data_IF_829687194828
#
_entry.id   IF_829687194828
#
_cell.length_a   1.000
_cell.length_b   1.000
_cell.length_c   1.000
_cell.angle_alpha   90.00
_cell.angle_beta   90.00
_cell.angle_gamma   90.00
#
_symmetry.space_group_name_H-M   'P 1'
#
loop_
_entity.id
_entity.type
_entity.pdbx_description
1 polymer ?
#
# COMPACT_ATOMS: atom_id res chain seq x y z
N UNK A 1 7.82 2.54 -0.27
CA UNK A 1 6.66 1.51 -0.32
C UNK A 1 5.43 2.29 -0.88
N UNK A 2 4.43 1.80 -1.33
CA UNK A 2 3.41 2.51 -2.02
C UNK A 2 2.22 2.92 -1.05
N UNK A 3 2.15 2.48 0.18
CA UNK A 3 1.22 3.01 0.98
C UNK A 3 1.85 4.02 1.86
N UNK A 4 3.10 4.79 1.41
CA UNK A 4 3.56 5.85 2.09
C UNK A 4 3.54 6.58 0.43
N UNK A 5 4.13 6.43 -0.35
CA UNK A 5 3.95 7.08 -1.67
C UNK A 5 2.94 7.66 -1.98
N UNK A 6 1.79 6.86 -2.37
CA UNK A 6 0.24 7.14 -2.96
C UNK A 6 -0.41 7.97 -1.95
N UNK A 7 -0.32 7.84 -0.82
CA UNK A 7 -0.86 8.87 0.11
C UNK A 7 -0.34 10.35 -0.12
N UNK A 8 1.41 10.16 -0.15
CA UNK A 8 1.99 11.36 -0.15
C UNK A 8 1.61 12.48 -1.47
N UNK A 9 1.76 11.71 -2.42
CA UNK A 9 1.28 12.08 -3.81
C UNK A 9 0.29 12.59 -4.16
N UNK A 10 -1.59 11.83 -3.03
CA UNK A 10 -2.53 12.62 -3.01
C UNK A 10 -2.67 14.12 -2.51
N UNK A 11 -1.72 14.14 -0.88
CA UNK A 11 -1.82 15.05 0.18
C UNK A 11 -0.61 16.62 -1.35
N UNK A 12 -0.28 16.26 -2.04
CA UNK A 12 0.46 17.41 -2.86
C UNK A 12 -0.44 17.58 -3.85
N UNK A 13 -1.51 17.05 -3.82
CA UNK A 13 -2.37 17.15 -5.10
C UNK A 13 -1.33 16.81 -6.80
N UNK A 14 -1.16 15.74 -6.64
CA UNK A 14 -0.18 15.52 -7.43
C UNK A 14 -1.13 15.31 -9.40
N UNK A 15 -0.76 16.04 -10.37
CA UNK A 15 -1.67 15.85 -11.50
C UNK A 15 -1.64 14.56 -11.97
N UNK A 16 -2.33 13.10 -11.64
CA UNK A 16 -2.52 11.76 -12.00
C UNK A 16 -3.63 11.87 -12.90
N UNK A 17 -4.09 11.13 -13.82
CA UNK A 17 -5.06 11.00 -14.68
C UNK A 17 -5.86 9.44 -14.17
N UNK A 18 -4.62 8.59 -13.94
CA UNK A 18 -4.49 7.36 -13.85
C UNK A 18 -4.08 6.41 -12.44
N UNK A 19 -4.94 5.78 -11.66
CA UNK A 19 -4.19 4.78 -10.76
C UNK A 19 -4.71 3.71 -10.88
N UNK A 20 -3.39 2.93 -10.40
CA UNK A 20 -4.15 0.95 -10.48
C UNK A 20 -3.24 0.61 -9.29
N UNK A 21 -2.85 -0.72 -9.23
CA UNK A 21 -2.08 -1.58 -8.35
C UNK A 21 -1.74 -3.13 -8.38
N UNK A 22 -1.00 -3.06 -8.73
CA UNK A 22 -0.25 -4.43 -9.06
C UNK A 22 1.19 -5.28 -7.86
N UNK A 23 0.69 -4.42 -6.68
CA UNK A 23 1.56 -5.23 -5.94
C UNK A 23 0.92 -6.77 -5.05
N UNK A 24 1.55 -7.36 -4.37
CA UNK A 24 0.81 -8.90 -4.42
C UNK A 24 0.11 -8.82 -3.41
N UNK A 25 -1.09 -7.79 -3.13
CA UNK A 25 -1.82 -7.81 -2.28
C UNK A 25 -3.01 -8.87 -1.93
N UNK A 26 -2.51 -9.94 -2.87
CA UNK A 26 -3.40 -11.46 -2.39
C UNK A 26 -2.87 -12.10 -1.88
N UNK A 27 -1.05 -12.22 -1.46
CA UNK A 27 -0.88 -12.34 -0.40
C UNK A 27 -0.04 -11.44 0.40
N UNK A 28 -1.03 -11.66 1.57
CA UNK A 28 -0.60 -10.49 2.58
C UNK A 28 1.13 -10.74 3.40
N UNK A 29 1.43 -11.74 3.20
CA UNK A 29 2.97 -12.02 3.62
C UNK A 29 3.92 -11.49 2.62
N UNK A 30 3.40 -11.17 1.07
CA UNK A 30 4.14 -10.71 0.16
C UNK A 30 3.79 -9.52 0.49
N UNK A 31 3.32 -8.63 0.88
CA UNK A 31 3.49 -7.30 0.90
C UNK A 31 3.87 -6.60 1.57
N UNK A 32 4.49 -5.71 1.90
CA UNK A 32 5.41 -4.85 2.34
C UNK A 32 5.18 -4.36 3.37
N UNK A 33 4.26 -3.89 4.49
CA UNK A 33 4.39 -3.25 5.75
C UNK A 33 5.39 -1.99 5.67
N UNK A 34 4.50 -1.16 5.75
CA UNK A 34 4.80 0.77 6.27
C UNK A 34 6.06 0.06 7.61
N UNK A 35 7.11 1.03 7.80
CA UNK A 35 8.01 0.76 8.67
C UNK A 35 8.50 -0.39 9.13
N UNK A 36 8.50 -1.25 8.38
CA UNK A 36 9.33 -2.47 7.73
C UNK A 36 10.35 -2.44 6.51
N UNK A 37 11.86 -2.41 6.69
CA UNK A 37 12.93 -2.11 5.68
C UNK A 37 13.06 -3.60 5.02
N UNK A 38 13.03 -3.55 3.69
CA UNK A 38 12.74 -4.80 2.24
C UNK A 38 13.34 -5.90 3.32
N UNK A 39 14.77 -5.28 3.71
CA UNK A 39 15.63 -6.40 3.90
C UNK A 39 15.03 -6.99 5.33
N UNK A 40 14.30 -6.75 5.74
CA UNK A 40 13.98 -7.44 7.21
C UNK A 40 12.31 -8.31 7.08
N UNK A 41 12.22 -7.77 6.07
CA UNK A 41 10.86 -8.26 5.67
C UNK A 41 10.43 -9.89 5.83
N UNK A 42 11.27 -10.93 5.18
CA UNK A 42 11.60 -12.35 4.93
C UNK A 42 11.51 -12.78 7.16
N UNK A 43 12.07 -12.04 7.54
CA UNK A 43 12.52 -12.54 8.75
C UNK A 43 11.83 -11.92 10.12
N UNK A 44 10.92 -10.98 9.51
CA UNK A 44 9.80 -10.27 10.13
C UNK A 44 8.28 -11.30 10.13
N UNK A 45 8.38 -11.50 8.84
CA UNK A 45 6.88 -12.17 7.89
C UNK A 45 6.95 -14.06 8.93
N UNK A 46 8.15 -14.58 8.97
CA UNK A 46 9.03 -15.46 9.45
C UNK A 46 8.64 -15.79 11.37
N UNK A 47 8.95 -14.63 11.97
CA UNK A 47 9.08 -14.76 13.32
C UNK A 47 7.32 -14.66 14.12
N UNK A 48 6.56 -13.73 13.20
CA UNK A 48 5.26 -13.34 13.75
C UNK A 48 4.35 -13.13 12.48
N UNK A 49 3.39 -14.51 11.51
CA UNK A 49 3.18 -14.07 10.63
C UNK A 49 1.84 -13.38 10.87
N UNK A 50 1.24 -13.68 11.31
CA UNK A 50 -0.26 -13.12 12.11
C UNK A 50 -0.43 -11.47 12.39
N UNK A 51 0.73 -10.84 13.08
CA UNK A 51 1.34 -9.97 13.44
C UNK A 51 1.81 -9.19 12.03
N UNK A 52 2.34 -9.50 11.20
CA UNK A 52 2.38 -9.15 10.09
C UNK A 52 1.33 -9.04 9.05
N UNK A 53 0.59 -9.84 8.92
CA UNK A 53 -0.45 -10.17 7.99
C UNK A 53 -1.66 -8.75 8.57
N UNK A 54 -1.28 -8.73 9.61
CA UNK A 54 -2.29 -7.60 10.13
C UNK A 54 -1.57 -6.26 9.68
N UNK A 55 -0.47 -6.03 10.03
CA UNK A 55 0.25 -4.33 9.52
C UNK A 55 0.57 -4.82 7.81
N UNK A 56 0.49 -5.39 7.26
CA UNK A 56 0.51 -5.44 5.95
C UNK A 56 -0.76 -4.96 5.58
N UNK A 57 -1.69 -5.70 5.91
CA UNK A 57 -3.50 -5.14 5.28
C UNK A 57 -3.41 -3.88 5.76
N UNK A 58 -3.26 -3.14 7.05
CA UNK A 58 -3.21 -1.89 7.77
C UNK A 58 -2.59 -0.99 6.63
N UNK A 59 -1.40 -1.26 5.75
CA UNK A 59 -0.86 -0.65 5.32
C UNK A 59 -1.48 -0.75 3.46
N UNK A 60 -1.99 -2.11 3.27
CA UNK A 60 -2.85 -2.05 2.08
C UNK A 60 -3.90 -1.01 1.86
N UNK A 61 -4.82 -0.93 3.89
CA UNK A 61 -5.79 -0.36 3.58
C UNK A 61 -5.28 1.22 3.66
N UNK A 62 -4.41 1.83 3.87
CA UNK A 62 -3.95 3.15 3.77
C UNK A 62 -3.70 3.25 1.97
N UNK A 63 -3.23 2.23 1.34
CA UNK A 63 -2.70 2.30 -0.05
C UNK A 63 -4.07 2.55 -0.36
N UNK A 64 -5.07 2.08 -0.72
CA UNK A 64 -6.81 1.67 -1.14
C UNK A 64 -7.05 3.35 -0.81
N UNK A 65 -6.93 3.82 0.53
CA UNK A 65 -7.88 5.07 0.90
C UNK A 65 -6.88 5.63 0.20
N UNK A 66 -6.33 6.06 -0.44
CA UNK A 66 -5.40 7.08 -1.08
C UNK A 66 -5.77 7.05 -2.39
N UNK A 67 -5.72 6.11 -3.41
CA UNK A 67 -6.45 5.30 -4.50
C UNK A 67 -7.52 5.86 -4.65
N UNK A 68 -8.62 5.77 -4.04
CA UNK A 68 -9.84 6.76 -3.13
C UNK A 68 -10.06 8.23 -3.40
N UNK A 69 -9.04 8.41 -2.98
CA UNK A 69 -9.33 9.35 -2.50
C UNK A 69 -8.37 10.33 -4.28
N UNK A 70 -7.83 9.96 -4.95
CA UNK A 70 -7.45 9.99 -6.53
C UNK A 70 -8.77 9.83 -6.83
N UNK A 71 -9.52 9.09 -7.13
CA UNK A 71 -10.79 8.54 -7.52
C UNK A 71 -11.80 9.79 -7.18
N UNK A 72 -12.29 10.28 -6.12
CA UNK A 72 -12.55 11.69 -5.54
C UNK A 72 -11.90 12.54 -6.06
N UNK A 73 -10.43 13.57 -6.47
CA UNK A 73 -10.03 14.21 -7.41
C UNK A 73 -10.20 14.01 -8.96
N UNK A 74 -10.73 13.07 -9.29
CA UNK A 74 -11.00 12.95 -10.81
C UNK A 74 -10.07 11.85 -11.56
N UNK A 75 -8.97 11.06 -10.88
CA UNK A 75 -8.66 10.08 -11.50
C UNK A 75 -9.30 8.78 -11.70
N UNK A 76 -9.02 8.08 -13.23
CA UNK A 76 -9.71 6.81 -13.19
C UNK A 76 -8.54 5.91 -13.09
N UNK A 77 -9.41 5.10 -11.52
CA UNK A 77 -8.80 4.35 -10.84
C UNK A 77 -9.26 2.79 -10.65
N UNK A 78 -8.44 1.45 -11.35
CA UNK A 78 -9.17 0.32 -11.45
C UNK A 78 -8.18 -0.76 -10.34
N UNK A 79 -8.90 -1.70 -10.57
CA UNK A 79 -7.95 -2.57 -9.56
C UNK A 79 -7.73 -3.57 -11.01
#
# INVERSE_FOLDING_TARGET
>A
NAAELVPQLLAMGAPIDIVTDQTSAHDPLAYLPTGIAFEDMADAAAKDPAGFTTRARESMARHVEAMVGFQDAGAEVFD
#
